data_IF_113572951005
#
_entry.id   IF_113572951005
#
_cell.length_a   1.000
_cell.length_b   1.000
_cell.length_c   1.000
_cell.angle_alpha   90.00
_cell.angle_beta   90.00
_cell.angle_gamma   90.00
#
_symmetry.space_group_name_H-M   'P 1'
#
loop_
_entity.id
_entity.type
_entity.pdbx_description
1 polymer ?
#
# COMPACT_ATOMS: atom_id res chain seq x y z
N UNK A 1 77.56 -77.99 85.53
CA UNK A 1 78.63 -78.66 85.14
C UNK A 1 78.99 -79.11 84.64
N UNK A 2 79.12 -79.37 83.52
CA UNK A 2 79.81 -80.19 82.27
C UNK A 2 80.91 -80.99 82.82
N UNK A 3 81.28 -82.57 82.49
CA UNK A 3 82.49 -82.94 82.86
C UNK A 3 82.72 -83.06 81.48
N UNK A 4 84.73 -82.91 81.33
CA UNK A 4 85.05 -82.41 79.98
C UNK A 4 84.69 -83.98 78.76
N UNK A 5 84.89 -84.77 79.69
CA UNK A 5 84.22 -85.78 78.96
C UNK A 5 83.02 -86.18 78.09
N UNK A 6 82.15 -85.23 78.89
CA UNK A 6 80.64 -85.44 78.54
C UNK A 6 80.46 -83.93 77.31
N UNK A 7 81.68 -83.24 77.17
CA UNK A 7 81.68 -82.45 76.53
C UNK A 7 80.19 -82.85 75.05
N UNK A 8 80.89 -83.66 74.11
CA UNK A 8 80.63 -83.63 73.13
C UNK A 8 78.65 -84.14 72.66
N UNK A 9 78.47 -84.78 74.24
CA UNK A 9 77.16 -85.33 73.81
C UNK A 9 76.53 -84.22 74.76
N UNK A 10 76.76 -83.60 75.51
CA UNK A 10 76.18 -82.05 75.84
C UNK A 10 75.87 -80.92 74.55
N UNK A 11 77.46 -80.86 73.69
CA UNK A 11 76.85 -79.96 72.28
C UNK A 11 75.68 -80.35 71.49
N UNK A 12 75.36 -82.07 71.59
CA UNK A 12 74.49 -82.70 70.29
C UNK A 12 72.85 -82.10 70.97
N UNK A 13 73.15 -81.13 72.64
CA UNK A 13 71.63 -81.29 73.14
C UNK A 13 71.55 -80.00 73.53
N UNK A 14 72.66 -79.13 73.58
CA UNK A 14 72.89 -77.80 74.60
C UNK A 14 72.15 -77.22 73.54
N UNK A 15 71.09 -76.11 74.10
CA UNK A 15 70.14 -75.41 73.45
C UNK A 15 71.25 -73.63 72.92
N UNK A 16 72.36 -73.64 73.65
CA UNK A 16 72.88 -72.61 73.58
C UNK A 16 74.34 -72.63 72.36
N UNK A 17 74.17 -73.97 71.62
CA UNK A 17 74.86 -73.81 70.48
C UNK A 17 74.62 -73.76 69.66
N UNK A 18 75.57 -73.06 68.43
CA UNK A 18 75.23 -72.46 67.45
C UNK A 18 75.17 -73.19 66.34
N UNK A 19 74.20 -73.22 65.29
CA UNK A 19 74.17 -74.20 64.39
C UNK A 19 73.75 -73.11 63.30
N UNK A 20 74.41 -73.93 61.97
CA UNK A 20 74.08 -73.31 60.65
C UNK A 20 73.11 -73.36 59.95
N UNK A 21 72.12 -72.60 59.45
CA UNK A 21 70.84 -72.91 58.91
C UNK A 21 70.88 -74.07 57.83
N UNK A 22 69.80 -75.22 58.23
CA UNK A 22 69.76 -76.25 56.72
C UNK A 22 69.52 -75.70 55.58
N UNK A 23 68.46 -74.55 55.16
CA UNK A 23 68.38 -74.09 54.16
C UNK A 23 69.13 -73.64 53.01
N UNK A 24 69.27 -74.14 51.85
CA UNK A 24 70.40 -73.70 50.77
C UNK A 24 70.17 -72.27 50.52
N UNK A 25 71.81 -71.95 50.69
CA UNK A 25 71.87 -70.48 50.61
C UNK A 25 71.90 -69.55 51.74
N UNK A 26 71.59 -70.17 53.13
CA UNK A 26 71.33 -69.47 54.00
C UNK A 26 72.17 -69.70 54.57
N UNK A 27 73.21 -68.38 55.16
CA UNK A 27 74.44 -68.77 55.94
C UNK A 27 74.33 -68.47 57.29
N UNK A 28 73.14 -68.03 57.98
CA UNK A 28 72.71 -67.72 59.30
C UNK A 28 73.29 -69.13 60.21
N UNK A 29 74.25 -68.30 60.98
CA UNK A 29 74.66 -68.99 62.60
C UNK A 29 73.23 -68.47 63.39
N UNK A 30 72.79 -69.89 64.30
CA UNK A 30 71.80 -69.16 65.50
C UNK A 30 71.98 -70.20 66.21
N UNK A 31 71.44 -70.22 67.34
CA UNK A 31 71.43 -70.79 68.68
C UNK A 31 70.18 -72.10 68.46
N UNK A 32 70.84 -73.55 68.99
CA UNK A 32 69.53 -74.34 68.58
C UNK A 32 68.06 -73.69 68.58
N UNK A 33 68.04 -73.49 69.99
CA UNK A 33 66.14 -72.91 70.80
C UNK A 33 65.76 -71.89 69.85
N UNK A 34 66.93 -71.23 68.95
CA UNK A 34 66.13 -69.71 68.21
C UNK A 34 65.81 -70.55 66.38
N UNK A 35 66.16 -71.49 66.10
CA UNK A 35 66.22 -72.51 64.38
C UNK A 35 64.95 -72.43 64.49
N UNK A 36 63.97 -72.69 65.23
CA UNK A 36 62.47 -73.05 64.75
C UNK A 36 62.21 -71.59 64.02
N UNK A 37 62.45 -70.52 65.17
CA UNK A 37 62.25 -69.18 64.34
C UNK A 37 62.81 -68.42 63.62
N UNK A 38 64.22 -68.78 63.22
CA UNK A 38 64.76 -68.58 62.59
C UNK A 38 64.14 -69.19 61.18
N UNK A 39 63.88 -70.88 60.93
CA UNK A 39 63.23 -71.19 59.75
C UNK A 39 61.86 -70.78 59.57
N UNK A 40 61.51 -70.04 60.69
CA UNK A 40 59.94 -69.44 60.07
C UNK A 40 60.03 -68.59 59.41
N UNK A 41 60.87 -67.87 59.35
CA UNK A 41 60.91 -66.52 59.03
C UNK A 41 62.24 -66.79 57.75
N UNK A 42 62.98 -67.54 57.39
CA UNK A 42 64.25 -67.45 56.56
C UNK A 42 63.71 -67.25 55.68
N UNK A 43 64.46 -66.06 54.75
CA UNK A 43 64.15 -66.09 53.23
C UNK A 43 64.45 -67.01 52.47
N UNK A 44 65.27 -68.24 52.66
CA UNK A 44 65.86 -69.20 51.67
C UNK A 44 64.67 -70.21 51.57
N UNK A 45 64.05 -70.82 53.23
CA UNK A 45 62.88 -71.69 52.92
C UNK A 45 62.05 -71.79 51.85
N UNK A 46 61.93 -73.26 51.21
CA UNK A 46 61.32 -73.62 50.42
C UNK A 46 60.04 -73.60 50.78
N UNK A 47 58.76 -72.84 50.11
CA UNK A 47 57.57 -72.45 50.29
C UNK A 47 56.62 -72.98 49.14
N UNK A 48 55.36 -73.86 49.10
CA UNK A 48 54.58 -74.18 48.17
C UNK A 48 53.91 -72.58 48.63
N UNK A 49 53.61 -72.44 46.95
CA UNK A 49 52.45 -71.42 46.73
C UNK A 49 51.10 -71.33 47.31
N UNK A 50 50.74 -70.40 48.43
CA UNK A 50 49.32 -70.60 48.70
C UNK A 50 48.25 -70.49 48.16
N UNK A 51 48.32 -69.99 46.87
CA UNK A 51 47.38 -70.20 46.09
C UNK A 51 47.03 -71.65 45.29
N UNK A 52 47.78 -72.54 46.00
CA UNK A 52 48.16 -73.93 45.12
C UNK A 52 48.17 -74.02 43.61
N UNK A 53 49.06 -73.65 43.19
CA UNK A 53 49.54 -73.58 41.54
C UNK A 53 50.90 -74.35 41.86
N UNK A 54 50.95 -75.42 43.06
CA UNK A 54 52.05 -76.41 42.47
C UNK A 54 53.75 -76.03 42.70
N UNK A 55 53.50 -74.76 42.56
CA UNK A 55 55.74 -73.90 42.31
C UNK A 55 55.34 -74.35 43.92
N UNK A 56 56.93 -74.40 43.94
CA UNK A 56 57.90 -74.32 44.70
C UNK A 56 58.96 -72.93 44.50
N UNK A 57 59.19 -72.24 45.56
CA UNK A 57 60.42 -71.19 45.47
C UNK A 57 60.87 -70.96 47.03
N UNK A 58 61.88 -70.01 47.28
CA UNK A 58 62.09 -69.55 48.33
C UNK A 58 61.54 -68.36 48.96
N UNK A 59 61.10 -68.19 50.08
CA UNK A 59 60.43 -66.89 50.59
C UNK A 59 60.31 -66.08 50.16
N UNK A 60 61.87 -65.56 49.83
CA UNK A 60 61.87 -63.90 49.19
C UNK A 60 61.30 -63.79 47.94
N UNK A 61 60.98 -64.83 47.01
CA UNK A 61 60.96 -65.34 45.40
C UNK A 61 58.87 -65.22 45.82
N UNK A 62 58.36 -64.96 47.04
CA UNK A 62 57.06 -65.51 47.19
C UNK A 62 56.07 -63.44 46.43
N UNK A 63 56.79 -63.15 46.32
CA UNK A 63 56.31 -61.81 45.84
C UNK A 63 56.28 -61.79 44.74
N UNK A 64 57.66 -61.91 43.78
CA UNK A 64 57.77 -61.57 42.68
C UNK A 64 57.20 -63.14 41.80
N UNK A 65 56.58 -63.99 42.42
CA UNK A 65 55.77 -65.43 42.50
C UNK A 65 54.40 -64.91 42.66
N UNK A 66 53.64 -64.32 43.34
CA UNK A 66 52.11 -63.66 43.33
C UNK A 66 51.92 -62.56 41.75
N UNK A 67 52.87 -62.32 41.34
CA UNK A 67 52.87 -61.13 40.77
C UNK A 67 52.74 -61.74 38.95
N UNK A 68 53.10 -63.00 38.66
CA UNK A 68 52.70 -64.24 37.77
C UNK A 68 52.20 -65.02 37.84
N UNK A 69 51.70 -65.44 38.80
CA UNK A 69 51.00 -66.96 39.91
C UNK A 69 49.41 -66.97 38.80
N UNK A 70 49.66 -68.08 38.51
CA UNK A 70 48.18 -68.57 37.92
C UNK A 70 46.93 -68.71 38.07
N UNK A 71 47.14 -69.10 39.55
CA UNK A 71 45.70 -68.84 40.26
C UNK A 71 45.64 -67.78 41.35
N UNK A 72 46.66 -66.42 41.30
CA UNK A 72 47.12 -65.86 42.22
C UNK A 72 45.43 -65.04 42.09
N UNK A 73 44.91 -64.73 43.19
CA UNK A 73 43.50 -63.62 42.31
C UNK A 73 43.54 -62.28 42.39
N UNK A 74 43.39 -61.68 41.43
CA UNK A 74 43.17 -60.64 41.06
C UNK A 74 42.21 -59.93 40.37
N UNK A 75 41.59 -58.63 40.80
CA UNK A 75 40.67 -57.91 40.84
C UNK A 75 40.36 -57.78 38.87
N UNK A 76 39.01 -57.62 38.59
CA UNK A 76 38.77 -56.93 37.50
C UNK A 76 39.72 -55.55 37.08
N UNK A 77 39.77 -55.73 35.87
CA UNK A 77 40.87 -54.31 35.64
C UNK A 77 39.48 -52.95 35.32
N UNK A 78 38.49 -53.39 35.13
CA UNK A 78 37.26 -52.32 35.63
C UNK A 78 37.00 -52.17 37.21
N UNK A 79 37.58 -52.79 37.93
CA UNK A 79 37.54 -52.12 39.42
C UNK A 79 37.30 -50.69 40.22
N UNK A 80 38.32 -49.83 39.30
CA UNK A 80 38.17 -48.58 39.13
C UNK A 80 36.99 -47.96 39.02
N UNK A 81 36.10 -48.35 38.06
CA UNK A 81 34.75 -48.20 37.37
C UNK A 81 33.83 -48.79 38.26
N UNK A 82 33.90 -49.78 39.28
CA UNK A 82 32.98 -50.39 40.10
C UNK A 82 32.58 -52.00 40.09
N UNK A 83 33.29 -52.49 39.27
CA UNK A 83 33.48 -54.05 38.96
C UNK A 83 34.10 -54.57 40.40
N UNK A 84 33.46 -55.41 41.28
CA UNK A 84 33.86 -55.60 42.45
C UNK A 84 34.70 -57.48 42.24
N UNK A 85 34.18 -57.64 41.01
CA UNK A 85 34.46 -59.19 40.59
C UNK A 85 36.71 -59.37 41.47
N UNK A 86 36.65 -60.24 41.85
CA UNK A 86 38.28 -60.57 42.02
C UNK A 86 38.14 -61.99 41.44
N UNK A 87 39.30 -62.58 40.23
CA UNK A 87 39.17 -63.96 39.57
C UNK A 87 41.10 -64.68 39.70
N UNK A 88 40.86 -65.51 39.70
CA UNK A 88 41.93 -66.52 39.31
C UNK A 88 42.61 -65.82 38.00
N UNK A 89 43.82 -65.28 37.84
CA UNK A 89 44.92 -64.84 36.76
C UNK A 89 44.24 -65.33 35.86
N UNK A 90 44.24 -67.09 35.77
CA UNK A 90 44.24 -67.83 34.66
C UNK A 90 42.96 -67.54 34.08
N UNK A 91 41.79 -67.26 34.84
CA UNK A 91 40.30 -67.00 34.45
C UNK A 91 40.08 -65.61 34.22
N UNK A 92 40.93 -65.15 34.29
CA UNK A 92 40.77 -63.16 34.17
C UNK A 92 39.98 -63.28 32.65
N UNK A 93 40.38 -63.62 31.95
CA UNK A 93 40.25 -63.62 30.47
C UNK A 93 38.40 -63.73 29.89
N UNK A 94 38.58 -64.99 30.72
CA UNK A 94 37.05 -65.31 30.78
C UNK A 94 36.20 -64.41 31.40
N UNK A 95 36.21 -63.82 32.48
CA UNK A 95 35.49 -62.84 32.98
C UNK A 95 35.56 -61.60 32.44
N UNK A 96 36.38 -60.76 31.83
CA UNK A 96 37.07 -59.61 31.32
C UNK A 96 36.25 -59.78 29.73
N UNK A 97 35.81 -60.72 29.28
CA UNK A 97 35.34 -61.16 27.77
C UNK A 97 33.49 -61.23 28.28
N UNK A 98 32.92 -60.98 29.41
CA UNK A 98 31.44 -61.04 29.66
C UNK A 98 31.48 -60.05 30.85
N UNK A 99 32.12 -59.05 31.37
CA UNK A 99 31.84 -58.03 32.21
C UNK A 99 31.16 -56.83 31.36
N UNK A 100 30.06 -56.83 32.18
CA UNK A 100 29.03 -55.76 31.54
C UNK A 100 30.13 -54.46 31.95
N UNK A 101 30.58 -54.01 32.80
CA UNK A 101 31.68 -52.54 33.11
C UNK A 101 32.77 -52.50 31.85
N UNK A 102 33.48 -53.52 31.87
CA UNK A 102 34.15 -53.81 30.46
C UNK A 102 33.58 -53.62 28.88
N UNK A 103 32.61 -54.02 28.90
CA UNK A 103 31.42 -53.94 27.64
C UNK A 103 30.93 -52.27 27.22
N UNK A 104 30.36 -51.59 28.27
CA UNK A 104 30.26 -50.58 28.46
C UNK A 104 30.80 -49.70 28.48
N UNK A 105 32.04 -49.91 28.87
CA UNK A 105 33.27 -48.46 29.12
C UNK A 105 33.56 -48.12 28.18
N UNK A 106 33.61 -48.44 26.85
CA UNK A 106 33.96 -47.84 25.38
C UNK A 106 33.04 -46.31 25.25
N UNK A 107 31.89 -47.08 25.47
CA UNK A 107 30.07 -46.47 25.38
C UNK A 107 30.01 -44.97 26.81
N UNK A 108 30.77 -45.44 28.02
CA UNK A 108 30.92 -44.53 29.13
C UNK A 108 31.74 -43.48 28.33
N UNK A 109 32.93 -43.79 28.08
CA UNK A 109 33.84 -42.93 27.34
C UNK A 109 33.36 -41.81 25.91
N UNK A 110 32.80 -42.40 25.13
CA UNK A 110 31.97 -41.61 24.25
C UNK A 110 31.16 -40.73 24.74
N UNK A 111 30.49 -40.98 25.32
CA UNK A 111 29.29 -40.49 25.98
C UNK A 111 29.89 -39.27 27.06
N UNK A 112 31.04 -39.27 27.75
CA UNK A 112 31.71 -38.33 28.39
C UNK A 112 32.10 -37.43 27.38
N UNK A 113 32.61 -37.61 26.57
CA UNK A 113 33.46 -36.98 25.19
C UNK A 113 32.15 -36.16 24.40
N UNK A 114 31.22 -36.30 24.29
CA UNK A 114 29.72 -36.34 23.77
C UNK A 114 29.28 -34.53 24.81
N UNK A 115 29.91 -34.98 26.20
CA UNK A 115 29.20 -34.26 27.33
C UNK A 115 29.93 -33.15 27.68
N UNK A 116 31.09 -33.24 27.65
CA UNK A 116 32.45 -32.06 26.92
C UNK A 116 32.17 -31.41 25.95
N UNK A 117 31.90 -31.76 24.77
CA UNK A 117 32.32 -30.99 23.62
C UNK A 117 30.44 -30.12 23.66
N UNK A 118 28.97 -31.28 24.29
CA UNK A 118 28.52 -29.89 24.40
C UNK A 118 28.42 -28.93 25.03
N UNK A 119 28.85 -29.70 26.60
CA UNK A 119 29.42 -28.52 27.43
C UNK A 119 29.87 -27.61 27.28
N UNK A 120 30.96 -27.36 26.11
CA UNK A 120 31.59 -26.28 25.30
C UNK A 120 30.98 -25.52 24.19
N UNK A 121 29.64 -26.12 23.61
CA UNK A 121 28.84 -25.69 22.79
C UNK A 121 27.52 -24.75 23.33
N UNK A 122 27.63 -25.21 24.32
CA UNK A 122 26.45 -24.57 24.80
C UNK A 122 26.88 -22.64 25.21
N UNK A 123 27.48 -22.65 26.13
CA UNK A 123 27.86 -20.80 26.26
C UNK A 123 28.46 -20.04 24.54
N UNK A 124 28.59 -20.71 23.52
CA UNK A 124 28.64 -20.45 22.37
C UNK A 124 27.43 -20.02 21.63
N UNK A 125 26.41 -20.61 21.73
CA UNK A 125 24.91 -20.42 21.31
C UNK A 125 24.02 -19.73 22.39
N UNK A 126 24.68 -19.85 23.62
CA UNK A 126 23.62 -18.46 24.29
C UNK A 126 24.39 -17.61 23.89
N UNK A 127 25.80 -17.08 23.25
CA UNK A 127 25.93 -16.01 23.32
C UNK A 127 25.27 -15.44 21.88
N UNK A 128 25.33 -16.61 20.98
CA UNK A 128 24.94 -16.04 19.77
C UNK A 128 23.42 -15.82 19.71
N UNK A 129 22.72 -16.37 20.60
CA UNK A 129 21.18 -16.19 20.63
C UNK A 129 21.09 -14.36 21.28
N UNK A 130 21.66 -14.29 22.28
CA UNK A 130 21.87 -12.90 22.90
C UNK A 130 22.20 -12.10 22.11
N UNK A 131 23.10 -12.03 21.27
CA UNK A 131 24.10 -11.09 20.23
C UNK A 131 22.48 -10.98 19.06
N UNK A 132 21.98 -12.09 18.69
CA UNK A 132 20.39 -11.90 18.07
C UNK A 132 19.14 -10.91 18.27
N UNK A 133 18.89 -11.50 19.55
CA UNK A 133 18.04 -10.70 20.30
C UNK A 133 18.41 -9.27 20.22
N UNK A 134 19.63 -9.42 20.99
CA UNK A 134 19.77 -7.70 20.63
C UNK A 134 19.25 -6.65 19.10
N UNK A 135 19.84 -7.59 18.42
CA UNK A 135 20.03 -6.51 17.00
C UNK A 135 18.75 -7.01 17.10
N UNK A 136 17.70 -7.69 16.65
CA UNK A 136 16.10 -8.06 16.31
C UNK A 136 15.70 -6.95 17.28
N UNK A 137 15.78 -6.50 18.81
CA UNK A 137 15.11 -5.58 19.09
C UNK A 137 15.87 -4.04 18.90
N UNK A 138 16.92 -4.12 18.41
CA UNK A 138 17.81 -2.52 18.43
C UNK A 138 16.89 -2.42 16.77
N UNK A 139 16.93 -3.55 15.61
CA UNK A 139 16.20 -2.87 14.01
C UNK A 139 14.47 -3.37 14.34
N UNK A 140 14.13 -3.56 15.41
CA UNK A 140 12.50 -3.11 15.67
C UNK A 140 12.57 -1.69 16.06
N UNK A 141 13.07 -1.43 17.07
CA UNK A 141 13.15 0.17 17.27
C UNK A 141 13.25 1.39 16.44
N UNK A 142 14.04 0.88 15.41
CA UNK A 142 14.68 1.67 14.10
C UNK A 142 13.08 1.91 13.29
N UNK A 143 12.65 0.42 13.01
CA UNK A 143 11.85 0.46 11.95
C UNK A 143 10.01 1.06 12.89
N UNK A 144 9.82 1.06 14.46
CA UNK A 144 9.25 2.05 14.71
C UNK A 144 9.09 3.04 14.95
N UNK A 145 10.38 3.63 14.82
CA UNK A 145 10.55 5.22 14.57
C UNK A 145 10.29 5.69 13.16
N UNK A 146 10.42 4.72 12.50
CA UNK A 146 10.11 4.91 10.47
C UNK A 146 9.02 5.06 10.57
N UNK A 147 8.22 4.18 10.86
CA UNK A 147 6.66 3.54 11.17
C UNK A 147 5.71 5.41 11.55
N UNK A 148 6.63 5.49 13.02
CA UNK A 148 5.64 6.89 13.32
C UNK A 148 6.24 7.78 12.46
N UNK A 149 7.41 8.19 11.71
CA UNK A 149 7.15 9.55 11.06
C UNK A 149 6.63 9.24 9.77
N UNK A 150 6.47 7.99 8.83
CA UNK A 150 5.56 7.59 7.69
C UNK A 150 4.07 7.91 8.36
N UNK A 151 3.67 7.87 9.41
CA UNK A 151 2.21 8.21 10.23
C UNK A 151 2.18 9.66 9.91
N UNK A 152 3.19 10.76 10.68
CA UNK A 152 2.74 11.97 10.57
C UNK A 152 3.08 12.49 8.82
N UNK A 153 3.42 11.83 8.58
CA UNK A 153 3.58 12.83 6.75
C UNK A 153 2.59 12.52 6.32
N UNK A 154 1.96 10.95 6.31
CA UNK A 154 0.80 10.26 5.47
C UNK A 154 -0.89 11.29 6.09
N UNK A 155 -0.73 11.56 8.07
CA UNK A 155 -1.80 12.62 8.56
C UNK A 155 -1.44 14.18 7.48
N UNK A 156 -0.57 14.58 7.59
CA UNK A 156 -0.26 15.96 7.44
C UNK A 156 -0.78 16.23 5.78
N UNK A 157 -0.19 14.86 4.80
CA UNK A 157 -0.51 14.74 3.49
C UNK A 157 -2.06 14.84 3.50
N UNK A 158 -2.86 14.23 4.40
CA UNK A 158 -3.83 13.65 4.13
C UNK A 158 -5.01 15.11 4.28
N UNK A 159 -4.26 16.06 5.30
CA UNK A 159 -4.83 17.19 6.09
C UNK A 159 -4.68 18.25 4.49
N UNK A 160 -3.59 18.53 4.09
CA UNK A 160 -3.74 18.89 3.12
C UNK A 160 -4.17 18.51 1.98
N UNK A 161 -4.31 17.84 1.47
CA UNK A 161 -5.52 17.32 0.33
C UNK A 161 -7.04 17.70 0.50
N UNK A 162 -7.35 17.14 1.35
CA UNK A 162 -8.58 17.09 2.48
C UNK A 162 -8.89 19.37 2.23
N UNK A 163 -7.72 20.28 2.90
CA UNK A 163 -8.09 21.71 2.29
C UNK A 163 -7.84 21.87 1.53
N UNK A 164 -7.29 21.39 0.02
CA UNK A 164 -7.61 21.73 -0.83
C UNK A 164 -8.64 21.41 -1.73
N UNK A 165 -9.47 19.82 -1.54
CA UNK A 165 -10.83 19.74 -2.51
C UNK A 165 -11.52 20.81 -1.55
N UNK A 166 -12.05 21.22 -0.10
CA UNK A 166 -12.85 21.78 0.67
C UNK A 166 -12.62 23.05 -0.57
N UNK A 167 -11.55 23.79 -0.75
CA UNK A 167 -11.26 25.03 -1.52
C UNK A 167 -11.82 24.71 -2.88
N UNK A 168 -11.52 23.58 -3.85
CA UNK A 168 -12.28 23.40 -4.83
C UNK A 168 -13.72 23.55 -4.80
N UNK A 169 -14.33 22.47 -3.83
CA UNK A 169 -15.78 22.29 -3.67
C UNK A 169 -16.62 23.81 -3.62
N UNK A 170 -15.79 24.63 -2.84
CA UNK A 170 -15.95 26.32 -2.39
C UNK A 170 -16.47 26.56 -3.41
N UNK A 171 -14.82 26.84 -4.06
CA UNK A 171 -14.91 27.80 -5.79
C UNK A 171 -16.25 27.21 -6.83
N UNK A 172 -16.14 25.92 -6.50
CA UNK A 172 -17.70 25.15 -7.26
C UNK A 172 -18.97 25.81 -6.73
N UNK A 173 -18.89 25.76 -5.32
CA UNK A 173 -20.16 26.36 -5.18
C UNK A 173 -20.33 27.93 -5.31
N UNK A 174 -19.33 28.71 -5.41
CA UNK A 174 -19.23 29.96 -5.80
C UNK A 174 -19.90 30.09 -7.49
N UNK A 175 -19.32 28.90 -7.93
CA UNK A 175 -19.66 29.27 -9.25
C UNK A 175 -21.35 28.99 -9.65
N UNK A 176 -21.46 28.08 -9.16
CA UNK A 176 -23.22 27.53 -9.70
C UNK A 176 -23.79 28.71 -8.17
N UNK A 177 -23.63 29.65 -7.67
CA UNK A 177 -24.57 30.50 -7.44
C UNK A 177 -24.74 31.91 -8.29
N UNK A 178 -23.37 32.06 -9.19
CA UNK A 178 -23.41 33.03 -10.15
C UNK A 178 -24.13 32.40 -11.36
N UNK A 179 -23.94 31.53 -11.47
CA UNK A 179 -25.17 30.69 -12.78
C UNK A 179 -26.53 30.70 -12.02
N UNK A 180 -27.06 30.27 -11.38
CA UNK A 180 -28.14 30.72 -10.85
C UNK A 180 -28.96 32.41 -11.17
N UNK A 181 -28.00 33.11 -10.27
CA UNK A 181 -28.32 34.30 -10.31
C UNK A 181 -28.27 34.81 -11.99
N UNK A 182 -27.40 34.45 -12.88
CA UNK A 182 -27.43 34.37 -13.94
C UNK A 182 -28.99 34.39 -14.78
N UNK A 183 -29.27 32.88 -14.40
CA UNK A 183 -30.62 32.69 -14.95
C UNK A 183 -31.57 33.17 -14.36
N UNK A 184 -31.90 33.62 -13.00
CA UNK A 184 -32.87 34.33 -12.52
C UNK A 184 -33.14 35.89 -13.31
N UNK A 185 -31.69 36.21 -13.50
CA UNK A 185 -32.01 37.66 -14.23
C UNK A 185 -32.52 37.54 -15.71
N UNK A 186 -32.39 36.43 -16.85
CA UNK A 186 -32.75 36.11 -17.74
C UNK A 186 -33.98 35.49 -17.56
N UNK A 187 -34.66 34.95 -16.63
CA UNK A 187 -35.83 34.65 -16.63
C UNK A 187 -36.86 36.09 -16.34
N UNK A 188 -36.39 36.62 -15.06
CA UNK A 188 -37.12 38.12 -15.19
C UNK A 188 -37.24 38.99 -16.41
N UNK A 189 -35.95 38.85 -17.00
CA UNK A 189 -36.15 39.62 -18.09
C UNK A 189 -37.43 39.34 -19.29
N UNK A 190 -37.23 37.77 -19.28
CA UNK A 190 -38.22 36.84 -20.00
C UNK A 190 -39.76 37.28 -19.76
N UNK A 191 -40.17 37.20 -18.56
CA UNK A 191 -41.16 37.53 -18.28
C UNK A 191 -41.33 38.99 -17.88
N UNK A 192 -40.71 39.62 -17.74
CA UNK A 192 -41.03 41.35 -18.39
C UNK A 192 -41.96 41.88 -19.74
N UNK A 193 -40.76 40.93 -20.30
CA UNK A 193 -41.18 40.69 -21.99
C UNK A 193 -42.56 40.54 -22.53
N UNK A 194 -42.29 39.23 -21.80
CA UNK A 194 -44.36 38.67 -21.84
C UNK A 194 -45.19 38.93 -21.28
N UNK A 195 -45.16 40.55 -19.98
CA UNK A 195 -46.06 41.18 -20.15
C UNK A 195 -46.17 42.24 -20.52
N UNK A 196 -45.14 42.87 -21.03
CA UNK A 196 -44.44 44.24 -21.97
C UNK A 196 -45.99 43.96 -23.33
N UNK A 197 -45.68 41.99 -24.07
CA UNK A 197 -46.51 41.60 -24.98
C UNK A 197 -48.00 41.51 -24.90
N UNK A 198 -48.21 41.40 -23.90
CA UNK A 198 -49.51 40.99 -23.30
C UNK A 198 -50.60 42.28 -23.24
N UNK A 199 -49.74 43.81 -22.40
CA UNK A 199 -50.21 44.92 -22.40
C UNK A 199 -50.69 45.23 -24.20
N UNK A 200 -49.02 45.45 -25.11
CA UNK A 200 -49.61 45.93 -26.31
C UNK A 200 -50.39 45.15 -26.87
N UNK A 201 -50.87 43.51 -26.77
CA UNK A 201 -51.67 42.74 -27.17
C UNK A 201 -53.27 42.87 -26.66
N UNK A 202 -53.26 43.52 -25.26
CA UNK A 202 -54.83 44.20 -25.30
C UNK A 202 -55.18 45.17 -25.56
N UNK A 203 -53.81 46.33 -25.33
CA UNK A 203 -53.81 47.79 -26.38
C UNK A 203 -54.37 47.67 -27.72
N UNK A 204 -53.98 46.82 -28.54
CA UNK A 204 -54.25 46.35 -29.57
C UNK A 204 -56.05 46.08 -29.91
N UNK A 205 -55.83 45.07 -28.67
CA UNK A 205 -57.79 44.65 -28.95
C UNK A 205 -58.33 45.46 -28.55
N UNK A 206 -58.10 46.79 -27.85
CA UNK A 206 -59.08 47.63 -27.39
C UNK A 206 -59.10 49.10 -28.86
N UNK A 207 -58.12 49.04 -29.21
CA UNK A 207 -58.03 49.67 -30.44
C UNK A 207 -58.71 49.36 -31.94
N UNK A 208 -59.27 47.87 -31.70
CA UNK A 208 -59.34 47.47 -33.00
C UNK A 208 -60.84 47.20 -32.57
N UNK A 209 -61.61 47.35 -31.25
CA UNK A 209 -62.84 47.20 -31.31
C UNK A 209 -63.98 48.65 -30.86
N UNK A 210 -63.14 49.47 -30.89
CA UNK A 210 -63.58 51.22 -31.33
C UNK A 210 -64.66 51.48 -32.40
N UNK A 211 -65.70 51.61 -32.39
CA UNK A 211 -66.08 51.76 -33.85
C UNK A 211 -65.96 53.25 -34.37
N UNK A 212 -65.73 53.21 -36.07
CA UNK A 212 -65.50 54.13 -36.91
C UNK A 212 -66.26 55.13 -36.93
N UNK A 213 -66.38 56.26 -36.27
CA UNK A 213 -67.66 57.40 -36.87
C UNK A 213 -67.23 57.82 -37.53
N UNK A 214 -67.62 58.16 -38.91
CA UNK A 214 -67.18 59.21 -39.99
C UNK A 214 -67.96 60.26 -40.13
N UNK A 215 -67.72 61.52 -39.87
CA UNK A 215 -68.42 62.93 -38.93
C UNK A 215 -68.60 63.06 -40.82
N UNK A 216 -69.36 63.53 -41.85
CA UNK A 216 -70.50 64.16 -43.04
C UNK A 216 -69.99 65.74 -42.70
N UNK A 217 -69.65 66.68 -43.20
CA UNK A 217 -70.03 67.92 -43.43
C UNK A 217 -69.74 68.73 -44.62
N UNK A 218 -71.01 69.35 -44.71
CA UNK A 218 -71.34 69.99 -46.12
C UNK A 218 -70.30 70.91 -46.54
N UNK A 219 -70.08 70.57 -48.26
CA UNK A 219 -70.39 71.73 -49.47
C UNK A 219 -69.06 72.97 -49.08
N UNK A 220 -67.87 72.80 -49.77
CA UNK A 220 -67.89 73.49 -50.87
C UNK A 220 -66.27 73.16 -51.36
N UNK A 221 -65.58 73.16 -52.58
CA UNK A 221 -64.06 72.77 -52.83
C UNK A 221 -64.28 71.54 -52.35
N UNK A 222 -64.68 70.41 -53.79
CA UNK A 222 -64.01 69.25 -53.79
C UNK A 222 -62.06 68.92 -54.02
N UNK A 223 -61.59 68.33 -52.94
CA UNK A 223 -60.73 67.37 -53.49
C UNK A 223 -60.84 66.07 -52.85
N UNK A 224 -61.51 64.94 -53.45
CA UNK A 224 -61.56 63.96 -53.18
C UNK A 224 -60.18 63.70 -53.32
N UNK A 225 -59.65 62.84 -52.13
CA UNK A 225 -58.45 62.28 -51.91
C UNK A 225 -58.37 61.03 -52.30
N UNK A 226 -58.23 60.93 -54.09
CA UNK A 226 -58.37 59.48 -54.87
C UNK A 226 -56.72 58.55 -54.61
N UNK A 227 -56.71 57.79 -54.04
CA UNK A 227 -55.72 56.71 -54.30
C UNK A 227 -54.82 57.03 -55.51
N UNK A 228 -53.58 57.66 -55.64
CA UNK A 228 -52.20 57.17 -56.87
C UNK A 228 -53.17 56.49 -57.85
N UNK A 229 -53.17 56.60 -59.23
CA UNK A 229 -53.22 55.86 -60.43
C UNK A 229 -51.90 54.19 -60.02
N UNK A 230 -52.22 53.41 -59.69
CA UNK A 230 -51.42 51.93 -59.76
C UNK A 230 -51.04 51.62 -58.23
N UNK A 231 -51.40 52.09 -57.25
CA UNK A 231 -51.78 52.09 -55.77
C UNK A 231 -52.85 51.14 -55.41
N UNK A 232 -52.76 50.02 -54.46
CA UNK A 232 -54.29 49.70 -53.60
C UNK A 232 -53.75 49.96 -52.50
N UNK A 233 -54.98 49.46 -51.54
CA UNK A 233 -54.97 48.94 -49.95
C UNK A 233 -54.66 47.48 -49.99
N UNK A 234 -53.62 47.67 -48.56
CA UNK A 234 -53.05 46.03 -48.56
C UNK A 234 -54.58 45.22 -47.79
N UNK A 235 -54.06 43.88 -47.92
CA UNK A 235 -54.75 43.11 -47.05
C UNK A 235 -54.57 43.05 -45.74
N UNK A 236 -55.34 41.87 -45.17
CA UNK A 236 -55.40 42.06 -43.46
C UNK A 236 -54.17 41.21 -43.29
N UNK A 237 -53.74 40.53 -44.24
CA UNK A 237 -52.80 39.19 -44.00
C UNK A 237 -51.15 39.68 -44.06
N UNK A 238 -51.53 40.71 -45.21
CA UNK A 238 -50.21 41.90 -45.79
C UNK A 238 -49.60 42.63 -44.93
N UNK A 239 -50.53 43.08 -44.12
CA UNK A 239 -50.77 43.80 -42.63
C UNK A 239 -50.15 43.25 -41.20
N UNK A 240 -50.58 41.68 -41.25
CA UNK A 240 -49.70 41.05 -40.33
C UNK A 240 -48.70 40.45 -40.55
N UNK A 241 -48.20 40.47 -41.72
CA UNK A 241 -46.56 39.79 -42.14
C UNK A 241 -45.85 41.31 -41.91
N UNK A 242 -46.40 42.48 -42.28
CA UNK A 242 -45.30 43.60 -42.25
C UNK A 242 -45.24 43.91 -40.79
N UNK A 243 -46.18 43.72 -39.60
CA UNK A 243 -45.66 44.01 -38.59
C UNK A 243 -44.78 42.81 -37.87
N UNK A 244 -44.46 41.82 -38.70
CA UNK A 244 -43.82 40.61 -38.05
C UNK A 244 -42.30 41.51 -38.69
N UNK A 245 -41.73 41.88 -39.16
CA UNK A 245 -40.99 42.93 -39.68
C UNK A 245 -40.22 43.86 -39.24
N UNK A 246 -41.14 43.69 -38.02
CA UNK A 246 -41.32 44.85 -37.00
C UNK A 246 -41.78 46.37 -37.64
N UNK A 247 -42.17 46.84 -38.29
CA UNK A 247 -42.58 48.39 -39.47
C UNK A 247 -43.55 48.68 -38.60
N UNK A 248 -43.75 49.93 -37.69
CA UNK A 248 -44.43 50.63 -37.07
C UNK A 248 -45.13 52.15 -38.06
N UNK A 249 -46.59 51.75 -37.65
CA UNK A 249 -47.39 52.71 -39.06
C UNK A 249 -47.75 54.18 -38.23
N UNK A 250 -46.69 55.19 -38.45
CA UNK A 250 -47.11 56.54 -38.09
C UNK A 250 -48.05 57.66 -38.41
N UNK A 251 -47.69 57.39 -40.28
CA UNK A 251 -48.38 57.45 -41.54
C UNK A 251 -48.46 56.84 -42.26
N UNK A 252 -49.46 57.04 -43.24
CA UNK A 252 -50.07 56.55 -44.95
C UNK A 252 -48.47 55.74 -44.96
N UNK A 253 -47.80 54.46 -44.98
CA UNK A 253 -46.59 54.13 -45.32
C UNK A 253 -46.43 53.10 -46.70
N UNK A 254 -45.87 53.78 -47.39
CA UNK A 254 -45.46 53.27 -48.82
C UNK A 254 -44.58 51.73 -48.75
N UNK A 255 -45.49 50.76 -49.29
CA UNK A 255 -44.51 49.18 -49.33
C UNK A 255 -44.41 49.27 -50.79
N UNK A 256 -43.50 48.77 -51.13
CA UNK A 256 -43.09 48.21 -52.57
C UNK A 256 -43.27 46.39 -52.36
N UNK A 257 -44.49 46.21 -53.33
CA UNK A 257 -44.65 44.81 -53.53
C UNK A 257 -43.66 44.02 -53.53
N UNK A 258 -42.15 43.98 -53.85
CA UNK A 258 -41.45 43.31 -53.81
C UNK A 258 -40.33 42.75 -52.66
N UNK A 259 -40.87 43.72 -51.67
CA UNK A 259 -40.07 44.15 -50.27
C UNK A 259 -40.91 43.31 -49.52
N UNK A 260 -42.27 42.81 -49.96
CA UNK A 260 -43.36 42.36 -49.07
C UNK A 260 -42.90 40.51 -49.43
N UNK A 261 -42.42 39.88 -50.46
CA UNK A 261 -41.55 38.96 -50.75
C UNK A 261 -40.54 38.16 -50.77
N UNK A 262 -39.69 39.05 -50.28
CA UNK A 262 -37.84 38.92 -49.83
C UNK A 262 -38.02 39.02 -48.33
N UNK A 263 -37.76 37.49 -48.29
CA UNK A 263 -37.26 36.82 -46.52
C UNK A 263 -36.16 37.08 -45.76
N UNK A 264 -35.96 38.67 -46.00
CA UNK A 264 -34.92 39.18 -45.42
C UNK A 264 -34.72 40.04 -43.93
N UNK A 265 -34.95 39.27 -42.85
CA UNK A 265 -35.91 39.87 -41.47
C UNK A 265 -35.13 41.43 -41.43
N UNK A 266 -34.35 41.87 -42.11
CA UNK A 266 -33.88 43.62 -42.06
C UNK A 266 -34.50 44.41 -43.50
N UNK A 267 -35.46 44.25 -43.84
CA UNK A 267 -35.77 45.09 -45.04
C UNK A 267 -36.17 46.36 -44.41
N UNK A 268 -35.59 47.48 -43.97
CA UNK A 268 -36.12 48.72 -43.73
C UNK A 268 -36.09 49.70 -45.14
N UNK A 269 -37.59 50.03 -45.63
CA UNK A 269 -38.17 50.78 -46.60
C UNK A 269 -37.91 52.17 -46.24
N UNK A 270 -37.35 53.33 -46.96
CA UNK A 270 -37.26 54.61 -46.49
C UNK A 270 -37.12 55.19 -48.15
N UNK A 271 -38.85 55.35 -48.23
CA UNK A 271 -38.83 56.85 -50.34
C UNK A 271 -38.66 58.06 -49.41
N UNK A 272 -37.64 58.71 -49.90
CA UNK A 272 -37.63 60.82 -50.06
C UNK A 272 -38.33 61.38 -51.68
N UNK A 273 -39.08 61.96 -51.51
CA UNK A 273 -39.25 62.75 -52.57
C UNK A 273 -38.77 64.24 -52.70
N UNK A 274 -38.47 64.68 -53.88
CA UNK A 274 -37.92 66.00 -54.00
C UNK A 274 -38.63 66.80 -55.30
N UNK A 275 -39.60 67.20 -55.52
CA UNK A 275 -39.83 68.34 -56.52
C UNK A 275 -39.76 70.15 -56.30
N UNK A 276 -39.30 70.62 -57.40
CA UNK A 276 -39.50 70.49 -58.95
C UNK A 276 -38.37 70.94 -59.84
N UNK A 277 -39.46 71.11 -61.36
CA UNK A 277 -38.94 71.73 -62.27
C UNK A 277 -38.95 71.02 -63.56
N UNK A 278 -39.71 70.42 -64.15
CA UNK A 278 -39.97 70.42 -65.79
C UNK A 278 -39.43 69.07 -66.63
N UNK A 279 -40.32 68.31 -66.61
CA UNK A 279 -39.62 67.12 -67.91
C UNK A 279 -39.63 65.62 -66.80
N UNK A 280 -40.16 64.47 -67.34
CA UNK A 280 -39.94 63.22 -67.24
C UNK A 280 -39.51 62.50 -66.19
N UNK A 281 -40.33 61.60 -65.44
CA UNK A 281 -40.17 60.87 -64.24
C UNK A 281 -39.25 59.82 -64.30
N UNK A 282 -38.02 59.86 -64.06
CA UNK A 282 -37.09 59.22 -64.37
C UNK A 282 -37.28 58.22 -62.51
N UNK A 283 -37.14 56.97 -62.17
CA UNK A 283 -37.03 55.92 -60.90
C UNK A 283 -36.10 55.35 -60.84
N UNK A 284 -35.10 56.16 -60.22
CA UNK A 284 -33.75 55.59 -60.25
C UNK A 284 -33.75 54.84 -58.51
N UNK A 285 -34.01 53.79 -58.74
CA UNK A 285 -33.99 52.76 -57.22
C UNK A 285 -32.59 52.70 -56.54
N UNK A 286 -32.36 52.93 -55.75
CA UNK A 286 -31.29 52.78 -55.04
C UNK A 286 -31.77 52.27 -53.77
N UNK A 287 -31.70 50.68 -53.07
CA UNK A 287 -31.63 49.70 -52.15
C UNK A 287 -30.17 49.85 -51.23
N UNK A 288 -30.73 50.46 -50.43
CA UNK A 288 -28.97 50.58 -49.44
C UNK A 288 -29.36 49.75 -48.00
N UNK A 289 -29.18 48.44 -47.33
CA UNK A 289 -28.61 48.37 -46.68
C UNK A 289 -27.73 48.52 -45.84
N UNK A 290 -28.48 49.25 -44.59
CA UNK A 290 -27.95 49.00 -43.15
C UNK A 290 -27.81 51.43 -42.55
N UNK A 291 -27.72 51.01 -41.14
CA UNK A 291 -27.11 51.95 -40.48
C UNK A 291 -27.46 52.98 -40.47
N UNK A 292 -27.88 54.68 -40.12
CA UNK A 292 -27.81 55.58 -39.54
C UNK A 292 -28.67 56.87 -40.50
N UNK A 293 -29.23 57.68 -40.07
CA UNK A 293 -29.52 59.33 -40.19
C UNK A 293 -31.12 59.66 -40.40
N UNK A 294 -32.12 59.91 -39.83
CA UNK A 294 -32.91 60.71 -39.57
C UNK A 294 -32.44 62.26 -39.30
N UNK A 295 -33.45 62.89 -39.76
CA UNK A 295 -34.89 63.30 -40.43
C UNK A 295 -34.85 64.52 -41.20
N UNK A 296 -36.10 64.34 -41.85
CA UNK A 296 -36.77 65.72 -42.87
C UNK A 296 -36.61 65.84 -44.10
N UNK A 297 -37.47 65.26 -44.88
CA UNK A 297 -38.56 66.03 -45.99
C UNK A 297 -39.55 64.82 -45.72
N UNK A 298 -40.94 65.53 -45.29
CA UNK A 298 -42.28 65.28 -44.72
C UNK A 298 -42.95 65.13 -46.16
N UNK A 299 -43.75 63.74 -47.00
CA UNK A 299 -44.96 64.51 -47.60
C UNK A 299 -46.00 63.81 -46.71
N UNK A 300 -47.19 65.13 -46.25
CA UNK A 300 -48.28 64.87 -45.86
C UNK A 300 -49.38 64.60 -46.68
N UNK A 301 -50.15 63.07 -46.11
CA UNK A 301 -51.39 62.62 -46.78
C UNK A 301 -52.40 62.77 -45.52
N UNK A 302 -52.53 63.73 -45.71
CA UNK A 302 -54.32 64.10 -44.18
C UNK A 302 -55.33 63.52 -45.13
N UNK A 303 -55.70 62.60 -44.04
CA UNK A 303 -56.99 61.86 -44.34
C UNK A 303 -57.31 62.05 -42.76
N UNK A 304 -58.74 61.64 -42.34
CA UNK A 304 -59.56 61.95 -41.56
C UNK A 304 -58.88 60.36 -40.19
N UNK A 305 -58.28 60.58 -39.63
CA UNK A 305 -58.69 59.18 -38.25
C UNK A 305 -57.83 57.82 -38.50
N UNK A 306 -57.90 57.50 -39.95
CA UNK A 306 -57.73 55.81 -40.50
C UNK A 306 -56.42 56.17 -40.96
N UNK A 307 -55.80 54.69 -40.33
CA UNK A 307 -54.12 54.29 -40.63
C UNK A 307 -54.55 53.32 -41.68
N UNK A 308 -53.61 53.42 -42.77
CA UNK A 308 -54.08 52.36 -43.84
C UNK A 308 -52.28 52.58 -44.82
N UNK A 309 -52.35 51.00 -45.10
CA UNK A 309 -50.67 50.42 -45.76
C UNK A 309 -51.38 50.64 -47.33
N UNK A 310 -50.43 51.12 -48.31
CA UNK A 310 -50.45 51.21 -49.70
C UNK A 310 -49.57 50.13 -50.59
N UNK A 311 -49.96 49.54 -50.90
CA UNK A 311 -49.23 48.88 -51.88
C UNK A 311 -49.21 49.17 -53.42
N UNK A 312 -48.02 49.00 -53.77
CA UNK A 312 -48.21 49.04 -55.40
C UNK A 312 -48.62 48.13 -55.99
N UNK A 313 -49.47 48.47 -57.79
CA UNK A 313 -50.35 47.36 -58.55
C UNK A 313 -48.38 47.61 -59.49
N UNK A 314 -47.54 46.95 -59.17
CA UNK A 314 -46.65 46.60 -60.06
C UNK A 314 -47.11 46.14 -61.56
N UNK A 315 -46.92 46.40 -62.86
CA UNK A 315 -46.90 46.12 -63.71
C UNK A 315 -45.53 44.95 -63.97
N UNK A 316 -46.27 43.30 -64.29
CA UNK A 316 -45.46 42.18 -63.64
C UNK A 316 -44.55 42.62 -65.53
N UNK A 317 -43.57 43.02 -65.01
CA UNK A 317 -42.47 42.92 -65.94
C UNK A 317 -41.54 41.50 -65.52
N UNK A 318 -42.12 40.57 -66.19
CA UNK A 318 -40.94 39.31 -66.30
C UNK A 318 -39.59 39.56 -66.32
N UNK A 319 -38.87 39.54 -65.19
CA UNK A 319 -37.58 39.39 -65.53
C UNK A 319 -36.95 38.04 -65.83
N UNK A 320 -36.41 37.75 -66.75
CA UNK A 320 -35.53 36.79 -67.01
C UNK A 320 -34.91 35.77 -65.95
N UNK A 321 -34.77 33.98 -65.55
CA UNK A 321 -33.69 33.77 -64.10
C UNK A 321 -32.49 33.80 -64.89
N UNK A 322 -31.60 34.84 -64.13
CA UNK A 322 -30.33 34.76 -64.30
C UNK A 322 -29.53 33.34 -63.35
N UNK A 323 -28.85 32.70 -64.57
CA UNK A 323 -27.55 31.56 -64.34
C UNK A 323 -27.52 31.64 -63.23
#
# INVERSE_FOLDING_TARGET
MVLRKDMKSHLEVCHFTMLKCPNNGCDASVLRKDMENHIATCPYTILTCPDHCDAKFQRRELEVHKEACPNHFIPCPAAPLGCDETTPRKDLLKHTSSCPIIKIHPHFKQLHGQVEILSHQLPLVERRVEKLEYVTAHRFEELMMLCKSLQEQVIDLTKKTNERFVEVNRRMDHMDERFMRMIKERETRFNNLHKNQAVIGSDLRTFLNEPSEYCVGNGTTETEGRIPAGWRLATKEETIEATKFGVTFNTATLVHSGCLANTHPNAICTSTYRYPGGGDFDFSNSCTASDQGNPNSLIKMESGSKKFLLIRIGKVGVAPPIM
#
